data_IF_697012040714
#
_entry.id   IF_697012040714
#
_cell.length_a   1.000
_cell.length_b   1.000
_cell.length_c   1.000
_cell.angle_alpha   90.00
_cell.angle_beta   90.00
_cell.angle_gamma   90.00
#
_symmetry.space_group_name_H-M   'P 1'
#
loop_
_entity.id
_entity.type
_entity.pdbx_description
1 polymer ?
#
# COMPACT_ATOMS: atom_id res chain seq x y z
N UNK A 1 -9.57 -18.45 -22.79
CA UNK A 1 -9.27 -17.21 -21.54
C UNK A 1 -7.92 -16.90 -22.78
N UNK A 2 -7.23 -15.50 -22.57
CA UNK A 2 -6.12 -15.56 -23.23
C UNK A 2 -5.23 -15.60 -22.57
N UNK A 3 -3.79 -15.72 -22.99
CA UNK A 3 -2.66 -15.99 -21.94
C UNK A 3 -2.25 -14.60 -21.24
N UNK A 4 -1.87 -14.91 -19.73
CA UNK A 4 -1.39 -13.93 -19.10
C UNK A 4 -0.19 -13.45 -19.21
N UNK A 5 0.52 -12.03 -19.66
CA UNK A 5 1.48 -11.57 -19.46
C UNK A 5 1.49 -10.44 -18.33
N UNK A 6 2.80 -10.47 -17.73
CA UNK A 6 3.12 -10.10 -16.62
C UNK A 6 4.17 -8.62 -17.11
N UNK A 7 3.62 -7.49 -17.07
CA UNK A 7 5.10 -6.17 -17.32
C UNK A 7 5.26 -5.57 -16.34
N UNK A 8 6.29 -4.68 -16.31
CA UNK A 8 6.35 -3.64 -15.43
C UNK A 8 7.35 -2.72 -15.79
N UNK A 9 7.09 -1.36 -15.63
CA UNK A 9 8.07 -0.53 -15.65
C UNK A 9 9.04 -0.16 -14.48
N UNK A 10 9.90 0.70 -14.47
CA UNK A 10 10.76 0.83 -13.83
C UNK A 10 10.71 1.47 -11.74
N UNK A 11 9.69 1.48 -11.90
CA UNK A 11 8.85 2.01 -10.57
C UNK A 11 9.42 0.82 -9.46
N UNK A 12 8.82 -0.64 -9.65
CA UNK A 12 9.23 -1.67 -8.39
C UNK A 12 9.05 -3.16 -9.55
N UNK A 13 10.38 -3.08 -10.38
CA UNK A 13 10.80 -4.47 -10.52
C UNK A 13 10.89 -5.27 -9.80
N UNK A 14 11.60 -5.66 -8.46
CA UNK A 14 11.44 -6.59 -7.68
C UNK A 14 9.70 -7.02 -7.03
N UNK A 15 9.08 -5.79 -7.16
CA UNK A 15 8.06 -6.52 -6.45
C UNK A 15 6.76 -7.44 -7.88
N UNK A 16 7.45 -6.43 -8.99
CA UNK A 16 6.80 -7.69 -10.05
C UNK A 16 7.65 -9.03 -10.02
N UNK A 17 9.12 -9.17 -10.19
CA UNK A 17 9.28 -10.27 -10.13
C UNK A 17 8.70 -11.33 -9.36
N UNK A 18 8.63 -10.76 -8.32
CA UNK A 18 8.50 -11.85 -6.79
C UNK A 18 6.91 -12.06 -7.54
N UNK A 19 5.46 -11.29 -7.74
CA UNK A 19 3.99 -11.40 -8.33
C UNK A 19 4.47 -12.49 -9.35
N UNK A 20 5.20 -12.53 -10.22
CA UNK A 20 5.55 -13.33 -11.61
C UNK A 20 6.10 -14.58 -10.96
N UNK A 21 6.55 -14.82 -10.38
CA UNK A 21 6.76 -16.14 -9.13
C UNK A 21 5.81 -16.51 -8.32
N UNK A 22 4.99 -16.21 -7.57
CA UNK A 22 3.62 -16.30 -7.08
C UNK A 22 3.03 -17.20 -8.31
N UNK A 23 2.47 -16.30 -9.63
CA UNK A 23 1.90 -16.72 -10.80
C UNK A 23 2.54 -17.86 -11.42
N UNK A 24 3.59 -18.26 -10.85
CA UNK A 24 4.23 -19.24 -12.16
C UNK A 24 4.74 -18.69 -13.40
N UNK A 25 4.68 -17.45 -13.79
CA UNK A 25 5.17 -17.25 -14.81
C UNK A 25 6.15 -16.00 -15.46
N UNK A 26 6.78 -15.65 -16.31
CA UNK A 26 7.58 -14.99 -16.15
C UNK A 26 7.49 -13.52 -16.52
N UNK A 27 8.36 -12.91 -15.87
CA UNK A 27 8.05 -11.36 -16.03
C UNK A 27 8.45 -10.67 -17.38
N UNK A 28 7.75 -10.17 -18.16
CA UNK A 28 7.91 -10.01 -19.92
C UNK A 28 9.18 -9.02 -19.53
N UNK A 29 9.81 -8.69 -20.79
CA UNK A 29 10.74 -7.63 -21.01
C UNK A 29 10.25 -6.59 -21.62
N UNK A 30 10.57 -5.68 -20.85
CA UNK A 30 10.21 -4.48 -21.13
C UNK A 30 11.27 -3.83 -21.30
N UNK A 31 11.59 -2.47 -21.98
CA UNK A 31 12.49 -1.48 -22.75
C UNK A 31 12.05 -0.41 -22.14
N UNK A 32 12.37 -0.10 -20.64
CA UNK A 32 11.56 1.11 -20.55
C UNK A 32 12.90 2.19 -19.86
N UNK A 33 12.97 2.72 -20.76
CA UNK A 33 14.36 3.97 -20.77
C UNK A 33 14.30 5.01 -20.80
N UNK A 34 15.47 6.04 -21.08
CA UNK A 34 14.66 7.43 -21.45
C UNK A 34 15.88 7.86 -22.64
N UNK A 35 15.32 8.61 -23.81
CA UNK A 35 15.77 9.54 -24.59
C UNK A 35 17.10 10.44 -23.89
N UNK A 36 18.19 10.58 -25.03
CA UNK A 36 18.94 12.33 -24.48
C UNK A 36 18.49 13.05 -23.74
N UNK A 37 17.12 13.84 -24.01
CA UNK A 37 16.78 14.83 -23.17
C UNK A 37 16.09 14.28 -22.17
N UNK A 38 15.54 13.12 -21.98
CA UNK A 38 14.73 12.23 -20.45
C UNK A 38 12.96 11.97 -21.10
N UNK A 39 12.84 12.14 -22.42
CA UNK A 39 11.78 11.17 -22.50
C UNK A 39 11.86 10.02 -22.79
N UNK A 40 10.62 9.92 -22.42
CA UNK A 40 10.72 8.30 -21.33
C UNK A 40 10.13 7.40 -23.29
N UNK A 41 11.11 6.15 -23.47
CA UNK A 41 11.06 5.32 -24.31
C UNK A 41 10.51 3.81 -24.23
N UNK A 42 9.55 3.34 -24.46
CA UNK A 42 9.25 2.17 -24.19
C UNK A 42 8.56 1.45 -25.45
N UNK A 43 9.59 0.17 -25.05
CA UNK A 43 9.22 -1.14 -26.42
C UNK A 43 8.77 -2.32 -25.18
N UNK A 44 7.65 -2.87 -25.66
CA UNK A 44 7.48 -4.63 -25.41
C UNK A 44 8.00 -5.30 -26.22
N UNK A 45 9.37 -5.70 -25.64
CA UNK A 45 9.79 -7.01 -26.30
C UNK A 45 9.01 -8.35 -26.91
N UNK A 46 8.34 -8.33 -27.09
CA UNK A 46 7.50 -9.74 -27.13
C UNK A 46 6.10 -9.25 -27.61
N UNK A 47 5.55 -10.65 -28.34
CA UNK A 47 3.68 -10.44 -29.22
C UNK A 47 2.80 -10.24 -28.02
N UNK A 48 2.18 -9.32 -27.65
CA UNK A 48 1.14 -9.05 -26.57
C UNK A 48 -0.34 -8.67 -27.11
N UNK A 49 -0.32 -9.46 -28.53
CA UNK A 49 -1.99 -9.55 -29.34
C UNK A 49 -2.33 -10.55 -28.77
N UNK A 50 -4.00 -10.30 -28.52
CA UNK A 50 -5.27 -10.59 -27.87
C UNK A 50 -4.78 -11.20 -26.68
N UNK A 51 -3.54 -10.73 -25.66
CA UNK A 51 -3.37 -11.43 -24.25
C UNK A 51 -3.54 -10.46 -23.27
N UNK A 52 -4.06 -11.06 -22.19
CA UNK A 52 -4.29 -10.43 -20.88
C UNK A 52 -3.18 -9.88 -20.53
N UNK A 53 -3.02 -8.52 -20.32
CA UNK A 53 -1.68 -7.45 -19.61
C UNK A 53 -1.94 -7.38 -18.21
N UNK A 54 -1.42 -7.65 -17.33
CA UNK A 54 -0.98 -7.10 -16.40
C UNK A 54 0.26 -6.13 -15.55
N UNK A 55 0.16 -4.59 -16.24
CA UNK A 55 1.12 -3.58 -15.90
C UNK A 55 1.33 -3.39 -14.06
N UNK A 56 2.79 -3.85 -13.94
CA UNK A 56 3.01 -3.69 -12.16
C UNK A 56 3.58 -2.66 -12.21
N UNK A 57 3.15 -1.22 -11.46
CA UNK A 57 4.00 0.21 -11.98
C UNK A 57 3.22 1.22 -11.03
N UNK A 58 3.68 0.92 -9.39
CA UNK A 58 3.24 1.77 -8.52
C UNK A 58 3.87 3.60 -9.09
N UNK A 59 2.86 4.46 -8.55
CA UNK A 59 3.42 5.69 -8.58
C UNK A 59 4.04 6.78 -7.66
N UNK A 60 5.09 6.18 -7.18
CA UNK A 60 6.00 6.34 -6.43
C UNK A 60 7.07 7.57 -6.97
N UNK A 61 8.20 7.83 -5.79
CA UNK A 61 9.14 8.73 -6.58
C UNK A 61 10.09 7.93 -7.30
N UNK A 62 10.70 8.41 -8.41
CA UNK A 62 9.96 9.84 -8.74
C UNK A 62 8.78 9.75 -9.64
N UNK A 63 7.77 10.63 -9.04
CA UNK A 63 6.28 10.26 -9.08
C UNK A 63 5.68 10.29 -10.39
N UNK A 64 6.31 11.79 -11.15
CA UNK A 64 5.81 12.27 -12.13
C UNK A 64 6.36 11.36 -13.61
N UNK A 65 7.54 10.99 -13.65
CA UNK A 65 8.30 9.71 -14.56
C UNK A 65 7.62 8.38 -14.42
N UNK A 66 6.98 8.07 -12.89
CA UNK A 66 6.40 6.93 -12.98
C UNK A 66 5.20 6.80 -13.22
N UNK A 67 4.52 8.26 -13.35
CA UNK A 67 2.87 8.07 -13.56
C UNK A 67 3.40 8.16 -15.47
N UNK A 68 3.74 9.02 -15.74
CA UNK A 68 4.31 9.10 -17.30
C UNK A 68 5.04 7.65 -17.92
N UNK A 69 5.36 6.72 -17.14
CA UNK A 69 5.88 5.48 -17.68
C UNK A 69 4.37 4.66 -17.49
N UNK A 70 3.25 4.64 -16.47
CA UNK A 70 2.78 3.89 -16.57
C UNK A 70 1.49 4.27 -17.49
N UNK A 71 1.15 5.73 -17.82
CA UNK A 71 0.23 5.84 -18.79
C UNK A 71 1.03 5.58 -20.53
N UNK A 72 2.18 5.68 -20.63
CA UNK A 72 2.96 5.20 -21.96
C UNK A 72 2.66 3.29 -22.09
N UNK A 73 3.32 3.02 -20.99
CA UNK A 73 2.53 1.20 -21.25
C UNK A 73 1.51 1.28 -21.38
N UNK A 74 0.51 1.51 -20.77
CA UNK A 74 -0.69 1.48 -21.04
C UNK A 74 -1.38 1.46 -22.59
N UNK A 75 -0.59 2.59 -22.98
CA UNK A 75 -0.87 3.02 -25.10
C UNK A 75 -0.34 1.65 -25.41
N UNK A 76 1.03 1.56 -24.82
CA UNK A 76 2.29 0.19 -25.61
C UNK A 76 1.08 -0.57 -25.98
N UNK A 77 0.35 -1.17 -25.06
CA UNK A 77 -0.54 -2.57 -24.61
C UNK A 77 -1.35 -2.26 -25.38
N UNK A 78 -2.26 -0.97 -25.63
CA UNK A 78 -3.35 -0.56 -26.45
C UNK A 78 -3.22 -0.77 -27.54
N UNK A 79 -1.90 -0.06 -28.55
CA UNK A 79 -1.17 0.01 -29.53
C UNK A 79 -1.45 -1.38 -30.66
N UNK A 80 -0.90 -2.26 -29.17
CA UNK A 80 -0.36 -3.76 -29.76
C UNK A 80 -1.61 -4.65 -29.46
N UNK A 81 -2.92 -3.70 -29.80
CA UNK A 81 -3.32 -5.01 -29.61
C UNK A 81 -4.06 -6.20 -28.87
N UNK A 82 -3.20 -5.47 -27.42
CA UNK A 82 -3.89 -6.25 -25.97
C UNK A 82 -5.63 -6.69 -25.66
N UNK A 83 -5.76 -7.66 -25.25
CA UNK A 83 -7.01 -8.18 -24.90
C UNK A 83 -8.06 -7.29 -24.07
N UNK A 84 -6.59 -7.39 -22.81
CA UNK A 84 -6.91 -7.11 -21.58
C UNK A 84 -6.04 -5.94 -21.17
N UNK A 85 -5.97 -5.15 -20.50
CA UNK A 85 -4.99 -4.40 -19.98
C UNK A 85 -5.47 -3.81 -18.48
N UNK A 86 -4.58 -4.40 -17.62
CA UNK A 86 -5.31 -4.16 -16.09
C UNK A 86 -3.82 -3.27 -15.87
N UNK A 87 -4.23 -2.15 -14.98
CA UNK A 87 -3.20 -1.33 -14.89
C UNK A 87 -2.42 -1.33 -12.80
N UNK A 88 -1.50 -2.14 -12.34
CA UNK A 88 -1.93 -2.32 -10.79
C UNK A 88 -0.71 -1.63 -10.60
N UNK A 89 -1.37 -0.25 -9.78
CA UNK A 89 -0.31 0.49 -9.32
C UNK A 89 -0.78 0.29 -7.53
N UNK A 90 0.31 -0.32 -6.54
CA UNK A 90 0.41 -0.74 -5.40
C UNK A 90 0.54 0.30 -4.66
N UNK A 91 1.06 1.65 -5.29
CA UNK A 91 1.03 2.93 -4.15
C UNK A 91 0.59 4.23 -5.49
N UNK A 92 -0.50 4.66 -4.99
CA UNK A 92 -1.38 5.80 -5.79
C UNK A 92 -0.60 6.97 -5.29
N UNK A 93 0.17 7.74 -6.32
CA UNK A 93 0.68 8.47 -5.88
C UNK A 93 -0.50 9.75 -6.24
N UNK A 94 -0.36 11.01 -5.52
CA UNK A 94 -1.33 12.21 -5.63
C UNK A 94 -2.53 11.68 -4.74
N UNK A 95 -2.61 10.59 -4.02
CA UNK A 95 -3.76 10.22 -3.16
C UNK A 95 -3.96 10.90 -2.13
N UNK A 96 -3.34 12.01 -1.43
CA UNK A 96 -3.19 12.80 -0.36
C UNK A 96 -4.22 13.90 -0.97
N UNK A 97 -3.87 14.42 -2.11
CA UNK A 97 -4.99 15.26 -2.81
C UNK A 97 -6.18 14.97 -3.56
N UNK A 98 -7.11 14.40 -2.23
CA UNK A 98 -7.80 13.77 -2.77
C UNK A 98 -9.35 15.16 -2.95
N UNK A 99 -9.16 15.88 -2.45
CA UNK A 99 -9.72 17.22 -1.93
C UNK A 99 -8.92 18.69 -1.97
N UNK A 100 -10.46 19.74 -1.97
CA UNK A 100 -9.61 20.72 -2.25
C UNK A 100 -9.81 21.26 -0.65
N UNK A 101 -8.37 21.41 -0.03
CA UNK A 101 -8.55 21.24 1.39
C UNK A 101 -8.05 23.03 0.97
N UNK A 102 -7.98 23.85 0.45
CA UNK A 102 -7.86 25.40 -0.02
C UNK A 102 -8.46 25.68 -1.32
N UNK A 103 -9.20 26.80 -1.35
CA UNK A 103 -10.28 27.32 -2.46
C UNK A 103 -9.27 26.85 -3.97
N UNK A 104 -8.12 27.43 -3.94
CA UNK A 104 -7.62 27.48 -5.56
C UNK A 104 -6.21 26.28 -5.19
N UNK A 105 -6.84 25.24 -4.86
CA UNK A 105 -5.90 23.69 -4.71
C UNK A 105 -6.35 22.89 -6.04
N UNK A 106 -5.95 21.81 -6.89
CA UNK A 106 -6.27 20.66 -7.41
C UNK A 106 -6.65 19.86 -6.80
N UNK A 107 -7.21 19.08 -7.43
CA UNK A 107 -7.70 17.07 -6.92
C UNK A 107 -7.42 16.64 -7.47
N UNK A 108 -5.48 16.95 -7.50
CA UNK A 108 -4.76 15.89 -8.11
C UNK A 108 -4.80 14.35 -8.34
N UNK A 109 -5.74 13.70 -7.19
CA UNK A 109 -5.54 12.51 -7.00
C UNK A 109 -7.05 12.28 -8.64
N UNK A 110 -8.10 13.02 -8.67
CA UNK A 110 -9.11 12.84 -9.37
C UNK A 110 -8.35 13.17 -10.95
N UNK A 111 -7.18 14.12 -11.09
CA UNK A 111 -6.89 14.28 -12.15
C UNK A 111 -5.93 13.18 -12.82
N UNK A 112 -5.45 12.74 -12.10
CA UNK A 112 -4.51 11.41 -12.22
C UNK A 112 -5.71 10.32 -12.69
N UNK A 113 -6.50 10.10 -12.02
CA UNK A 113 -8.06 9.10 -12.02
C UNK A 113 -8.12 9.03 -13.35
N UNK A 114 -8.51 10.92 -14.30
CA UNK A 114 -8.56 11.24 -15.31
C UNK A 114 -7.34 10.46 -16.46
N UNK A 115 -6.29 10.84 -15.95
CA UNK A 115 -5.24 11.06 -17.15
C UNK A 115 -4.77 8.89 -17.29
N UNK A 116 -5.20 8.09 -16.27
CA UNK A 116 -5.10 6.96 -16.42
C UNK A 116 -6.75 6.57 -17.53
N UNK A 117 -7.75 7.07 -16.46
CA UNK A 117 -9.13 6.88 -17.80
C UNK A 117 -8.88 7.30 -19.48
N UNK A 118 -8.21 8.11 -19.56
CA UNK A 118 -7.87 8.51 -20.81
C UNK A 118 -7.02 7.88 -21.53
N UNK A 119 -6.30 6.98 -21.18
CA UNK A 119 -5.67 6.17 -21.52
C UNK A 119 -6.17 4.75 -21.44
N UNK A 120 -7.63 4.32 -21.44
CA UNK A 120 -8.35 3.70 -21.48
C UNK A 120 -7.98 2.20 -20.40
N UNK A 121 -7.25 1.98 -19.56
CA UNK A 121 -7.23 0.52 -19.02
C UNK A 121 -8.33 -0.19 -19.24
N UNK A 122 -8.67 -1.25 -18.86
CA UNK A 122 -9.85 -1.93 -18.56
C UNK A 122 -10.36 -1.88 -17.29
N UNK A 123 -8.95 -2.00 -16.06
CA UNK A 123 -9.29 -2.45 -15.10
C UNK A 123 -8.22 -1.47 -14.39
N UNK A 124 -8.03 -1.19 -12.81
CA UNK A 124 -6.91 -0.76 -12.01
C UNK A 124 -6.83 -1.37 -10.87
N UNK A 125 -5.53 -2.42 -10.21
CA UNK A 125 -5.62 -2.66 -8.85
C UNK A 125 -4.72 -1.54 -8.56
N UNK A 126 -5.17 -1.51 -6.85
CA UNK A 126 -4.50 -0.53 -6.05
C UNK A 126 -4.14 -1.37 -4.80
N UNK A 127 -3.32 -0.48 -3.90
CA UNK A 127 -3.56 -1.43 -2.26
C UNK A 127 -3.84 -0.11 -1.80
N UNK A 128 -4.46 -0.09 -0.32
CA UNK A 128 -4.52 0.90 0.61
C UNK A 128 -4.69 2.05 0.05
N UNK A 129 -5.21 2.77 -0.67
CA UNK A 129 -5.44 3.81 -1.13
C UNK A 129 -5.40 5.19 0.19
N UNK A 130 -5.16 6.27 -0.13
CA UNK A 130 -5.14 7.25 1.13
C UNK A 130 -6.76 7.55 1.58
N UNK A 131 -7.47 7.17 0.56
CA UNK A 131 -8.75 7.47 0.81
C UNK A 131 -10.24 6.88 -0.27
N UNK A 132 -10.90 6.16 0.65
CA UNK A 132 -11.46 4.94 -0.48
C UNK A 132 -12.39 5.38 -1.65
N UNK A 133 -12.89 7.21 -0.99
CA UNK A 133 -13.20 7.88 -2.05
C UNK A 133 -12.89 8.08 -3.82
N UNK A 134 -11.33 7.94 -3.53
CA UNK A 134 -10.72 8.04 -5.01
C UNK A 134 -11.43 6.68 -5.94
N UNK A 135 -11.60 5.58 -5.73
CA UNK A 135 -12.54 4.63 -6.05
C UNK A 135 -13.65 5.43 -7.05
N UNK A 136 -14.44 6.40 -6.40
CA UNK A 136 -15.09 7.04 -7.20
C UNK A 136 -14.66 8.37 -8.25
N UNK A 137 -13.62 8.27 -8.58
CA UNK A 137 -12.87 9.08 -9.22
C UNK A 137 -12.89 8.69 -10.70
N UNK A 138 -13.39 7.29 -10.73
CA UNK A 138 -13.13 6.12 -11.70
C UNK A 138 -14.86 5.83 -12.42
N UNK A 139 -15.11 6.16 -13.34
CA UNK A 139 -15.85 6.16 -14.21
C UNK A 139 -16.63 4.26 -13.98
N UNK A 140 -18.21 4.29 -13.85
CA UNK A 140 -18.40 2.35 -13.87
C UNK A 140 -17.67 1.77 -14.91
N UNK A 141 -17.81 2.16 -15.74
CA UNK A 141 -16.74 0.75 -17.03
C UNK A 141 -14.87 0.98 -16.80
N UNK A 142 -14.06 1.74 -16.07
CA UNK A 142 -13.21 1.17 -15.28
C UNK A 142 -13.35 0.90 -14.06
N UNK A 143 -13.03 -0.64 -13.80
CA UNK A 143 -13.57 -0.95 -12.19
C UNK A 143 -11.88 -0.56 -11.19
N UNK A 144 -12.19 -0.29 -10.66
CA UNK A 144 -11.09 -0.52 -9.43
C UNK A 144 -11.17 -0.75 -8.02
N UNK A 145 -10.18 -2.19 -7.93
CA UNK A 145 -10.20 -2.68 -7.00
C UNK A 145 -9.22 -2.43 -6.19
N UNK A 146 -9.04 -1.85 -5.19
CA UNK A 146 -8.47 -0.84 -3.74
C UNK A 146 -8.20 -2.49 -2.62
N UNK A 147 -7.25 -3.51 -2.97
CA UNK A 147 -6.89 -4.10 -1.73
C UNK A 147 -6.89 -3.32 -0.59
N UNK A 148 -6.59 -4.27 0.32
CA UNK A 148 -6.17 -3.75 1.81
C UNK A 148 -4.74 -4.45 2.30
N UNK A 149 -3.83 -4.18 3.02
CA UNK A 149 -2.33 -5.16 3.11
C UNK A 149 -2.78 -5.47 5.06
N UNK A 150 -3.78 -4.78 5.26
CA UNK A 150 -3.56 -4.90 6.84
C UNK A 150 -3.30 -6.81 7.00
N UNK A 151 -3.45 -7.69 6.45
CA UNK A 151 -3.09 -9.10 6.38
C UNK A 151 -1.97 -9.54 6.68
N UNK A 152 -1.18 -8.74 5.88
CA UNK A 152 0.32 -9.15 5.27
C UNK A 152 1.06 -8.94 6.37
N UNK A 153 1.18 -7.78 7.23
CA UNK A 153 2.02 -7.95 9.07
C UNK A 153 1.38 -8.81 10.09
N UNK A 154 0.19 -9.58 9.76
CA UNK A 154 -0.35 -10.63 10.68
C UNK A 154 0.64 -11.36 11.07
N UNK A 155 1.37 -12.43 10.31
CA UNK A 155 2.72 -13.25 10.79
C UNK A 155 3.35 -12.77 11.73
N UNK A 156 3.53 -11.28 10.89
CA UNK A 156 4.68 -10.92 11.79
C UNK A 156 4.50 -10.63 13.45
N UNK A 157 3.25 -9.84 14.06
CA UNK A 157 2.61 -9.43 14.94
C UNK A 157 2.02 -10.67 15.96
N UNK A 158 1.71 -11.63 14.95
CA UNK A 158 1.20 -12.52 15.51
C UNK A 158 2.32 -13.78 16.11
N UNK A 159 3.21 -14.27 15.90
CA UNK A 159 4.15 -14.65 16.00
C UNK A 159 5.22 -13.78 17.22
N UNK A 160 4.61 -12.29 18.00
CA UNK A 160 5.49 -11.63 18.95
C UNK A 160 4.33 -12.38 20.16
N UNK A 161 5.40 -12.31 21.30
CA UNK A 161 4.34 -12.69 22.76
C UNK A 161 4.10 -11.23 23.21
N UNK A 162 2.89 -10.34 22.62
CA UNK A 162 3.00 -9.18 22.52
C UNK A 162 2.12 -9.27 24.69
N UNK A 163 2.16 -8.60 25.34
CA UNK A 163 1.14 -8.57 26.29
C UNK A 163 0.65 -7.38 26.40
N UNK A 164 -0.77 -7.45 26.54
CA UNK A 164 -2.07 -6.42 26.27
C UNK A 164 -1.57 -5.33 25.19
N UNK A 165 -1.54 -6.25 24.46
CA UNK A 165 -1.80 -5.18 22.69
C UNK A 165 -2.83 -4.58 22.88
N UNK A 166 -2.26 -3.04 22.42
CA UNK A 166 -3.24 -1.96 22.14
C UNK A 166 -3.36 -1.22 20.41
N UNK A 167 -3.84 -1.43 19.85
CA UNK A 167 -4.18 -1.36 18.39
C UNK A 167 -4.45 0.56 18.31
N UNK A 168 -3.61 0.83 17.80
CA UNK A 168 -3.00 3.04 17.72
C UNK A 168 -3.60 3.51 16.53
N UNK A 169 -5.01 4.35 16.47
CA UNK A 169 -4.75 5.00 14.76
C UNK A 169 -4.05 6.18 15.42
N UNK A 170 -2.78 7.23 14.71
CA UNK A 170 -2.42 8.31 14.79
C UNK A 170 -3.02 9.31 14.78
N UNK A 171 -4.18 9.03 13.77
CA UNK A 171 -5.07 10.36 13.80
C UNK A 171 -6.34 9.88 13.84
N UNK A 172 -7.67 10.84 13.49
CA UNK A 172 -9.04 11.06 13.37
C UNK A 172 -9.47 9.92 12.07
N UNK A 173 -8.43 10.02 11.06
CA UNK A 173 -8.79 9.32 9.39
C UNK A 173 -8.28 7.93 9.69
N UNK A 174 -7.60 7.35 10.36
CA UNK A 174 -6.88 6.67 10.43
C UNK A 174 -7.54 5.46 11.26
N UNK A 175 -8.94 5.56 11.78
CA UNK A 175 -9.97 4.96 13.11
C UNK A 175 -10.13 3.85 12.21
N UNK A 176 -10.75 3.98 11.19
CA UNK A 176 -11.56 2.48 10.51
C UNK A 176 -10.32 1.86 9.98
N UNK A 177 -9.24 2.19 9.30
CA UNK A 177 -7.78 0.87 9.71
C UNK A 177 -7.56 0.32 10.42
N UNK A 178 -6.99 1.34 11.79
CA UNK A 178 -6.79 0.70 12.71
C UNK A 178 -7.72 -0.08 13.43
N UNK A 179 -8.82 -0.23 13.15
CA UNK A 179 -10.07 -0.98 13.71
C UNK A 179 -10.13 -2.28 13.36
N UNK A 180 -10.31 -2.39 11.86
CA UNK A 180 -10.03 -3.70 10.64
C UNK A 180 -9.05 -4.22 11.22
N UNK A 181 -7.34 -3.57 11.52
CA UNK A 181 -6.70 -4.36 11.97
C UNK A 181 -6.58 -4.96 13.22
N UNK A 182 -6.89 -4.31 14.09
CA UNK A 182 -7.39 -4.84 15.52
C UNK A 182 -8.27 -6.24 15.52
N UNK A 183 -9.48 -6.05 14.57
CA UNK A 183 -10.49 -7.00 14.12
C UNK A 183 -9.68 -8.50 13.81
N UNK A 184 -8.83 -8.15 12.80
CA UNK A 184 -7.87 -9.49 12.31
C UNK A 184 -6.90 -9.87 13.01
N UNK A 185 -6.22 -9.13 13.69
CA UNK A 185 -5.46 -9.50 14.69
C UNK A 185 -6.30 -10.56 16.03
N UNK A 186 -7.08 -9.95 16.78
CA UNK A 186 -7.88 -10.47 17.30
C UNK A 186 -8.25 -12.29 16.89
N UNK A 187 -8.69 -11.97 15.54
CA UNK A 187 -9.27 -13.08 15.01
C UNK A 187 -7.59 -14.56 14.40
N UNK A 188 -6.88 -13.65 14.36
CA UNK A 188 -5.54 -14.64 14.07
C UNK A 188 -4.83 -14.82 15.52
N UNK A 189 -4.31 -13.85 16.43
CA UNK A 189 -3.84 -14.56 17.70
C UNK A 189 -5.23 -14.93 19.04
N UNK A 190 -6.06 -14.89 18.79
CA UNK A 190 -7.11 -15.47 19.20
C UNK A 190 -7.07 -15.14 20.99
N UNK A 191 -6.58 -13.54 20.99
CA UNK A 191 -6.24 -12.78 22.12
C UNK A 191 -7.50 -11.73 22.16
N UNK A 192 -8.22 -11.87 23.31
CA UNK A 192 -9.55 -11.32 23.83
C UNK A 192 -9.52 -10.12 24.22
N UNK A 193 -8.20 -10.02 24.92
CA UNK A 193 -7.53 -8.78 25.86
C UNK A 193 -6.64 -7.88 24.80
N UNK A 194 -7.10 -7.41 23.76
CA UNK A 194 -6.76 -6.10 22.83
C UNK A 194 -7.44 -5.04 23.11
N UNK A 195 -6.52 -4.31 22.89
CA UNK A 195 -7.35 -2.45 23.33
C UNK A 195 -7.11 -2.21 22.02
N UNK A 196 -7.66 -0.79 22.40
CA UNK A 196 -7.85 0.49 20.91
C UNK A 196 -7.64 1.88 21.84
N UNK A 197 -6.85 2.43 21.01
CA UNK A 197 -6.77 4.11 21.21
C UNK A 197 -6.49 4.73 20.06
N UNK A 198 -6.60 6.34 20.20
CA UNK A 198 -6.14 7.07 19.33
C UNK A 198 -5.75 8.22 19.84
N UNK A 199 -4.97 8.77 19.10
CA UNK A 199 -4.03 9.76 19.06
C UNK A 199 -4.62 10.80 18.35
N UNK A 200 -5.50 12.30 19.20
CA UNK A 200 -6.16 13.28 18.44
C UNK A 200 -5.04 14.39 18.44
N UNK A 201 -4.71 14.50 17.14
CA UNK A 201 -3.71 15.32 16.84
C UNK A 201 -4.46 17.23 17.04
N UNK A 202 -4.30 18.02 17.97
CA UNK A 202 -4.60 19.34 17.67
C UNK A 202 -3.30 19.59 16.87
N UNK A 203 -3.86 20.67 15.42
CA UNK A 203 -2.57 21.82 14.82
C UNK A 203 -3.11 23.24 15.72
N UNK A 204 -1.80 22.92 16.16
CA UNK A 204 -2.05 24.71 16.56
C UNK A 204 -1.16 25.64 15.38
N UNK A 205 -1.27 27.30 15.59
CA UNK A 205 -1.09 28.26 14.81
C UNK A 205 0.65 27.97 14.76
N UNK A 206 0.94 28.80 13.56
CA UNK A 206 2.57 28.89 13.13
C UNK A 206 3.07 28.85 14.57
N UNK A 207 4.28 28.65 15.07
CA UNK A 207 5.03 28.45 16.29
C UNK A 207 4.71 27.89 17.40
N UNK A 208 3.55 27.11 17.16
CA UNK A 208 3.49 25.99 18.18
C UNK A 208 3.65 24.45 18.05
N UNK A 209 4.36 23.91 19.09
CA UNK A 209 4.89 22.38 19.20
C UNK A 209 3.24 21.81 18.76
N UNK A 210 2.85 20.95 17.83
CA UNK A 210 1.58 20.24 17.71
C UNK A 210 1.48 19.42 18.82
N UNK A 211 0.42 19.35 19.69
CA UNK A 211 -0.26 18.84 20.52
C UNK A 211 -0.91 17.39 20.33
N UNK A 212 -0.61 16.45 21.00
CA UNK A 212 -0.87 15.06 20.64
C UNK A 212 -1.85 14.75 22.26
N UNK A 213 -2.92 14.33 21.71
CA UNK A 213 -4.01 13.86 23.16
C UNK A 213 -4.65 12.65 22.70
N UNK A 214 -3.76 11.64 23.80
CA UNK A 214 -4.51 10.04 23.89
C UNK A 214 -5.82 9.97 24.18
N UNK A 215 -6.59 9.33 23.68
CA UNK A 215 -7.57 8.64 24.53
C UNK A 215 -7.83 7.47 24.41
N UNK A 216 -8.11 6.79 25.43
CA UNK A 216 -7.73 5.67 25.34
C UNK A 216 -6.41 5.21 26.84
N UNK A 217 -6.08 4.26 27.19
CA UNK A 217 -4.76 4.38 28.01
C UNK A 217 -4.14 3.17 27.43
N UNK A 218 -2.57 3.32 27.36
CA UNK A 218 -1.89 3.16 26.91
C UNK A 218 -0.95 1.94 27.89
N UNK A 219 -0.92 2.33 29.02
CA UNK A 219 -0.40 1.66 30.29
C UNK A 219 0.49 0.90 30.25
N UNK A 220 1.15 0.01 30.57
CA UNK A 220 1.69 -1.39 30.63
C UNK A 220 1.82 -2.15 29.27
N UNK A 221 1.15 -1.27 28.30
CA UNK A 221 0.70 -2.16 26.90
C UNK A 221 1.71 -2.20 25.80
N UNK A 222 1.81 -3.28 25.05
CA UNK A 222 2.47 -3.28 23.75
C UNK A 222 1.69 -2.60 22.96
N UNK A 223 2.26 -1.51 22.10
CA UNK A 223 1.21 -0.42 20.98
C UNK A 223 2.16 -0.98 19.68
N UNK A 224 0.71 -0.79 19.01
CA UNK A 224 0.96 -1.09 17.35
C UNK A 224 0.34 0.17 16.97
N UNK A 225 0.87 0.94 16.31
CA UNK A 225 0.70 2.45 15.46
C UNK A 225 0.22 1.88 13.91
N UNK A 226 -0.78 1.90 13.43
CA UNK A 226 -1.63 1.42 12.11
C UNK A 226 -1.74 2.79 11.27
N UNK A 227 -1.19 3.02 10.05
CA UNK A 227 -1.57 3.59 9.29
C UNK A 227 -1.09 3.40 7.77
N UNK A 228 -1.90 4.68 6.71
CA UNK A 228 -1.39 3.81 5.39
C UNK A 228 -0.14 4.07 4.94
N UNK A 229 0.80 5.00 5.27
CA UNK A 229 1.72 5.45 4.63
C UNK A 229 2.83 6.53 5.87
N UNK A 230 4.25 6.12 5.52
CA UNK A 230 5.28 6.73 6.30
C UNK A 230 5.80 7.45 5.45
N UNK A 231 5.97 8.80 5.65
CA UNK A 231 6.11 9.94 4.63
C UNK A 231 7.84 10.76 5.43
N UNK A 232 7.83 11.13 6.12
CA UNK A 232 9.30 11.86 6.88
C UNK A 232 9.11 11.35 8.19
N UNK A 233 8.30 10.51 8.49
CA UNK A 233 7.99 9.87 10.27
C UNK A 233 7.79 10.43 11.04
N UNK A 234 7.61 12.18 11.38
CA UNK A 234 7.46 12.82 11.87
C UNK A 234 6.15 12.37 12.87
N UNK A 235 5.40 12.34 12.02
CA UNK A 235 4.01 12.50 13.22
C UNK A 235 4.29 11.13 13.60
N UNK A 236 4.68 9.82 13.37
CA UNK A 236 4.99 8.68 13.66
C UNK A 236 5.95 8.73 14.85
N UNK A 237 6.83 9.18 14.97
CA UNK A 237 8.08 9.30 15.93
C UNK A 237 7.50 10.25 17.50
N UNK A 238 6.66 11.22 16.84
CA UNK A 238 6.14 12.10 17.78
C UNK A 238 4.78 11.26 18.55
N UNK A 239 4.41 10.28 17.97
CA UNK A 239 3.51 9.39 18.70
C UNK A 239 3.72 8.43 19.23
N UNK A 240 5.23 7.61 18.65
CA UNK A 240 5.91 6.74 19.70
C UNK A 240 6.52 7.73 20.88
N UNK A 241 6.51 8.48 20.45
CA UNK A 241 7.15 9.53 22.03
C UNK A 241 6.06 9.45 22.82
N UNK A 242 5.06 9.85 22.27
CA UNK A 242 3.67 10.23 23.57
C UNK A 242 3.40 9.18 23.83
N UNK A 243 3.64 7.43 23.10
CA UNK A 243 2.48 6.50 24.01
C UNK A 243 3.66 6.70 24.85
N UNK A 244 4.95 6.30 24.81
CA UNK A 244 5.85 5.91 25.78
C UNK A 244 5.75 6.76 26.99
N UNK A 245 5.81 8.11 27.04
CA UNK A 245 5.75 9.46 28.13
C UNK A 245 4.56 8.73 29.31
N UNK A 246 3.36 7.97 28.07
CA UNK A 246 1.85 7.51 28.64
C UNK A 246 2.19 6.23 29.27
N UNK A 247 3.13 5.80 29.58
CA UNK A 247 3.62 4.19 30.01
C UNK A 247 2.97 2.97 29.28
N UNK A 248 3.87 3.59 27.77
CA UNK A 248 3.79 2.06 26.65
C UNK A 248 4.97 1.62 26.93
N UNK A 249 5.01 0.35 26.88
CA UNK A 249 6.44 -0.89 27.45
C UNK A 249 6.92 -1.17 25.71
N UNK A 250 6.17 -1.22 24.95
CA UNK A 250 7.00 -1.32 23.57
C UNK A 250 5.68 -0.21 22.79
N UNK A 251 6.35 0.13 21.43
CA UNK A 251 5.72 0.48 20.49
C UNK A 251 5.97 0.23 19.23
N UNK A 252 5.40 -0.51 17.97
CA UNK A 252 5.41 -0.89 16.73
C UNK A 252 4.49 0.12 16.23
N UNK A 253 4.56 -0.45 14.45
CA UNK A 253 4.24 0.43 13.94
C UNK A 253 4.08 -0.21 12.31
N UNK A 254 2.95 -0.30 12.08
CA UNK A 254 2.96 -0.92 10.41
C UNK A 254 2.14 -0.02 9.65
N UNK A 255 2.86 0.42 8.68
CA UNK A 255 2.55 1.00 7.19
C UNK A 255 2.51 0.11 5.87
N UNK A 256 0.95 0.63 5.12
CA UNK A 256 0.76 -0.20 4.00
C UNK A 256 2.00 0.38 3.18
N UNK A 257 2.56 1.62 2.79
CA UNK A 257 3.70 2.75 1.67
C UNK A 257 4.77 2.79 2.84
N UNK A 258 5.57 2.56 3.01
CA UNK A 258 6.71 3.48 3.12
C UNK A 258 7.42 4.27 2.19
N UNK A 259 7.33 5.75 2.06
CA UNK A 259 7.51 6.63 1.08
C UNK A 259 9.34 7.18 1.67
N UNK A 260 9.16 7.21 3.05
CA UNK A 260 10.40 7.37 3.62
C UNK A 260 11.29 8.57 3.73
N UNK A 261 11.26 10.09 2.83
CA UNK A 261 11.34 11.13 2.31
C UNK A 261 12.20 11.61 3.84
N UNK A 262 13.36 12.15 3.48
CA UNK A 262 14.44 12.77 4.89
C UNK A 262 13.76 13.64 5.28
N UNK A 263 13.77 13.93 6.48
CA UNK A 263 14.44 13.11 7.47
C UNK A 263 14.32 11.77 7.98
N UNK A 264 13.53 10.82 7.41
CA UNK A 264 12.78 9.75 8.07
C UNK A 264 13.45 8.35 8.82
N UNK A 265 14.34 7.70 8.13
CA UNK A 265 15.37 7.53 8.50
C UNK A 265 16.07 7.17 9.88
N UNK A 266 16.66 8.69 9.78
CA UNK A 266 17.40 9.41 10.90
C UNK A 266 16.13 9.42 12.19
N UNK A 267 15.42 9.59 11.89
CA UNK A 267 13.90 9.68 12.72
C UNK A 267 13.58 8.86 13.27
N UNK A 268 13.49 7.49 12.65
CA UNK A 268 12.93 6.09 13.19
C UNK A 268 14.29 5.85 13.76
N UNK A 269 15.45 5.48 13.40
CA UNK A 269 16.49 5.49 14.23
C UNK A 269 16.79 5.78 15.89
N UNK A 270 16.56 6.78 15.79
CA UNK A 270 16.59 7.81 17.34
C UNK A 270 15.21 7.87 17.86
N UNK A 271 13.60 7.35 17.43
CA UNK A 271 12.92 7.34 18.20
C UNK A 271 12.78 6.30 19.32
N UNK A 272 12.02 6.15 19.99
CA UNK A 272 10.94 5.07 20.59
C UNK A 272 10.37 4.82 19.77
N UNK A 273 10.19 3.89 18.97
CA UNK A 273 10.11 2.56 18.10
C UNK A 273 10.76 1.30 18.11
N UNK A 274 9.91 0.39 18.42
CA UNK A 274 10.79 -0.75 18.79
C UNK A 274 10.74 -2.17 17.27
N UNK A 275 9.95 -1.14 16.54
CA UNK A 275 10.23 -1.60 15.33
C UNK A 275 8.77 -1.22 13.88
N UNK A 276 9.12 -1.53 12.49
CA UNK A 276 8.59 -0.56 12.00
C UNK A 276 8.44 -1.22 10.42
N UNK A 277 7.10 -1.99 10.50
CA UNK A 277 7.19 -3.32 9.45
C UNK A 277 5.88 -2.37 8.29
N UNK A 278 6.74 -2.32 6.96
CA UNK A 278 6.05 -1.85 5.80
C UNK A 278 6.30 -2.68 4.95
N UNK A 279 5.03 -2.44 3.53
CA UNK A 279 5.27 -3.39 2.61
C UNK A 279 6.31 -2.90 1.73
N UNK A 280 6.68 -3.75 0.39
CA UNK A 280 6.86 -3.23 -0.41
C UNK A 280 6.00 -2.87 -1.52
N UNK A 281 5.11 -2.36 -1.40
CA UNK A 281 4.16 -1.70 -2.48
C UNK A 281 5.04 -0.06 -2.93
N UNK A 282 6.22 0.36 -2.26
CA UNK A 282 7.10 1.21 -2.79
C UNK A 282 8.58 0.31 -2.70
N UNK A 283 9.55 0.26 -3.99
CA UNK A 283 10.83 -0.03 -3.97
C UNK A 283 11.57 0.17 -2.78
N UNK A 284 12.34 -0.56 -1.77
CA UNK A 284 12.96 -0.68 -0.68
C UNK A 284 14.03 0.22 -1.03
N UNK A 285 14.13 1.50 -0.28
CA UNK A 285 15.55 2.68 -0.41
C UNK A 285 16.66 1.74 0.28
N UNK A 286 18.02 2.02 -0.37
CA UNK A 286 19.29 1.33 0.51
C UNK A 286 19.05 1.89 1.80
N UNK A 287 19.00 3.44 2.20
CA UNK A 287 19.42 3.28 3.97
C UNK A 287 18.44 2.88 4.71
N UNK A 288 17.16 2.98 4.24
CA UNK A 288 15.78 1.95 4.74
C UNK A 288 16.41 0.54 4.91
N UNK A 289 16.91 -0.49 4.37
CA UNK A 289 17.14 -1.54 4.23
C UNK A 289 18.15 -1.99 5.49
N UNK A 290 19.11 -0.67 5.15
CA UNK A 290 19.93 -0.60 6.33
C UNK A 290 19.79 -0.61 7.94
N UNK A 291 18.40 0.13 8.14
CA UNK A 291 17.82 0.39 9.32
C UNK A 291 17.58 -0.98 10.14
N UNK A 292 17.85 -1.32 11.02
CA UNK A 292 17.65 -2.29 12.11
C UNK A 292 16.39 -2.29 12.76
N UNK A 293 15.72 -0.72 12.61
CA UNK A 293 13.94 -0.66 13.31
C UNK A 293 13.19 -0.99 11.83
N UNK A 294 13.70 -1.04 11.17
CA UNK A 294 12.67 -0.93 9.59
C UNK A 294 12.64 -2.35 9.01
N UNK A 295 11.39 -2.78 8.38
CA UNK A 295 11.38 -4.30 8.67
C UNK A 295 9.73 -4.43 7.13
N UNK A 296 10.39 -5.17 5.89
CA UNK A 296 9.96 -5.28 4.64
C UNK A 296 9.01 -6.54 4.75
N UNK A 297 8.05 -6.40 4.90
CA UNK A 297 7.20 -7.42 3.78
C UNK A 297 6.39 -7.62 2.75
N UNK A 298 6.20 -8.60 1.90
CA UNK A 298 6.00 -8.72 1.04
C UNK A 298 4.25 -8.54 0.27
N UNK A 299 4.08 -7.82 -0.56
CA UNK A 299 2.44 -8.10 -1.03
C UNK A 299 2.45 -8.32 -2.32
N UNK A 300 3.21 -9.13 -2.62
CA UNK A 300 3.21 -10.60 -4.01
C UNK A 300 2.03 -10.88 -3.97
N UNK A 301 2.09 -11.93 -2.75
CA UNK A 301 0.85 -12.80 -2.58
C UNK A 301 -0.35 -12.50 -2.72
N UNK A 302 -1.03 -11.24 -2.25
CA UNK A 302 -2.00 -10.61 -2.36
C UNK A 302 -2.28 -10.24 -3.47
N UNK A 303 -1.40 -9.35 -4.51
CA UNK A 303 -1.12 -9.14 -5.35
C UNK A 303 -1.55 -9.94 -6.57
N UNK A 304 -0.75 -11.29 -6.45
CA UNK A 304 -0.75 -12.21 -7.52
C UNK A 304 -2.55 -13.24 -7.13
N UNK A 305 -2.96 -13.14 -6.30
CA UNK A 305 -3.98 -13.72 -5.49
C UNK A 305 -5.33 -13.01 -6.47
N UNK A 306 -4.97 -11.70 -6.22
CA UNK A 306 -5.67 -10.53 -7.20
C UNK A 306 -5.54 -10.97 -8.59
N UNK A 307 -4.66 -11.30 -9.09
CA UNK A 307 -4.59 -11.63 -10.68
C UNK A 307 -5.65 -12.78 -11.45
N UNK A 308 -5.27 -13.56 -10.23
CA UNK A 308 -5.52 -15.15 -9.89
C UNK A 308 -7.31 -15.00 -10.31
N UNK A 309 -7.53 -14.59 -9.20
CA UNK A 309 -9.18 -14.30 -9.14
C UNK A 309 -10.02 -13.64 -10.55
N UNK A 310 -9.11 -12.32 -10.63
CA UNK A 310 -9.67 -11.88 -11.67
C UNK A 310 -9.46 -12.31 -13.08
N UNK A 311 -8.45 -13.88 -13.25
CA UNK A 311 -8.69 -14.32 -14.30
C UNK A 311 -9.76 -15.54 -14.31
N UNK A 312 -9.70 -15.74 -13.10
CA UNK A 312 -10.18 -17.36 -12.44
C UNK A 312 -11.42 -17.24 -12.37
N UNK A 313 -12.43 -15.89 -13.10
CA UNK A 313 -13.55 -15.78 -13.14
C UNK A 313 -14.42 -16.88 -14.25
N UNK A 314 -13.80 -17.85 -14.52
CA UNK A 314 -14.20 -19.49 -14.58
C UNK A 314 -14.23 -20.39 -13.36
N UNK A 315 -13.66 -20.50 -12.11
CA UNK A 315 -13.81 -21.46 -11.73
C UNK A 315 -13.37 -21.18 -9.91
N UNK A 316 -14.01 -21.28 -8.97
CA UNK A 316 -13.62 -21.16 -7.36
C UNK A 316 -12.14 -22.01 -7.25
N UNK A 317 -11.27 -20.35 -6.83
CA UNK A 317 -10.36 -20.81 -5.37
C UNK A 317 -10.48 -19.68 -4.82
N UNK A 318 -10.94 -19.07 -4.65
CA UNK A 318 -11.13 -17.98 -3.44
C UNK A 318 -11.50 -18.58 -1.68
N UNK A 319 -10.44 -18.89 -1.31
CA UNK A 319 -10.45 -19.54 0.15
C UNK A 319 -9.03 -19.43 0.92
N UNK A 320 -8.18 -19.68 0.12
CA UNK A 320 -6.52 -19.10 1.00
C UNK A 320 -6.17 -18.11 0.90
N UNK A 321 -6.94 -17.35 1.85
CA UNK A 321 -6.24 -16.03 2.69
C UNK A 321 -5.17 -15.92 3.43
N UNK A 322 -5.10 -16.97 4.27
CA UNK A 322 -4.05 -17.28 5.05
C UNK A 322 -3.19 -18.77 5.15
N UNK A 323 -2.23 -18.74 5.11
CA UNK A 323 -1.64 -20.18 5.04
C UNK A 323 -1.72 -20.87 6.61
N UNK A 324 -2.99 -21.13 7.05
CA UNK A 324 -3.77 -21.85 7.76
C UNK A 324 -5.06 -22.72 6.92
N UNK A 325 -4.89 -24.15 7.06
CA UNK A 325 -5.65 -24.50 6.55
C UNK A 325 -7.09 -23.80 7.26
N UNK A 326 -7.98 -24.21 6.03
CA UNK A 326 -9.73 -24.63 6.17
C UNK A 326 -9.91 -24.61 7.21
N UNK A 327 -10.77 -23.33 7.60
CA UNK A 327 -11.99 -23.46 8.34
C UNK A 327 -13.26 -22.38 8.35
N UNK A 328 -14.12 -23.36 7.39
CA UNK A 328 -15.33 -22.94 7.37
C UNK A 328 -15.88 -21.43 7.51
N UNK A 329 -16.60 -21.09 6.51
CA UNK A 329 -17.12 -19.99 6.07
C UNK A 329 -18.49 -20.43 5.82
N UNK A 330 -19.64 -20.02 6.83
CA UNK A 330 -20.87 -20.52 7.35
C UNK A 330 -21.23 -19.42 8.18
N UNK A 331 -22.51 -18.74 7.34
CA UNK A 331 -23.68 -18.07 8.12
C UNK A 331 -22.99 -16.77 9.09
N UNK A 332 -23.68 -15.87 9.16
CA UNK A 332 -25.08 -15.13 8.91
C UNK A 332 -25.37 -13.91 8.62
N UNK A 333 -26.25 -13.57 7.82
CA UNK A 333 -26.70 -12.18 7.59
C UNK A 333 -26.96 -11.72 8.30
#
# INVERSE_FOLDING_TARGET
MGETILISGNANIPLAEKIAEELGIGLTKVICGRFADGEINIEICQSIRGKDIYIIQPTCRPVNDNLMEALLLISACRRSSARQVTLVVPYFGYARQDRKMKARAPISAADVARLFCAMKPDRLISVDLHCGQIQGFFPPNIVLDNLQAFSVPMQFFVGLNLEKPIIISPDGGGVYRAQRFMDLFIKCSKKENVEFAMLNKQRKAANEVDNMKLVGSVQDGDCIIIDDMIDTAGTLCLAAKHLKENGARTVYAFATHGLFNNPAVERITNSDLTKVIVTDSVPPMEDVVKCDKIQYVSISVILANAIEYIQDKATSRAQNLCGMNSYEYNQSY
#
